data_IF_396045823175
#
_entry.id   IF_396045823175
#
_cell.length_a   1.000
_cell.length_b   1.000
_cell.length_c   1.000
_cell.angle_alpha   90.00
_cell.angle_beta   90.00
_cell.angle_gamma   90.00
#
_symmetry.space_group_name_H-M   'P 1'
#
loop_
_entity.id
_entity.type
_entity.pdbx_description
1 polymer ?
#
# COMPACT_ATOMS: atom_id res chain seq x y z
N UNK A 1 2.82 16.57 6.49
CA UNK A 1 2.57 17.69 5.95
C UNK A 1 0.81 17.85 6.10
N UNK A 2 0.23 16.41 6.18
CA UNK A 2 -1.33 16.46 5.66
C UNK A 2 -1.48 16.90 7.48
N UNK A 3 -0.74 15.93 8.72
CA UNK A 3 -1.18 16.37 10.19
C UNK A 3 -1.16 17.77 10.46
N UNK A 4 -0.30 18.41 9.93
CA UNK A 4 0.19 20.10 10.18
C UNK A 4 -0.97 21.10 9.87
N UNK A 5 -1.12 20.57 8.48
CA UNK A 5 -2.77 21.36 7.84
C UNK A 5 -3.71 20.84 9.07
N UNK A 6 -4.05 19.89 9.26
CA UNK A 6 -5.24 18.68 10.44
C UNK A 6 -5.13 19.59 11.67
N UNK A 7 -4.21 20.13 12.32
CA UNK A 7 -3.47 20.90 13.18
C UNK A 7 -4.05 22.09 13.31
N UNK A 8 -3.72 23.05 12.09
CA UNK A 8 -3.93 24.01 11.90
C UNK A 8 -5.12 24.48 11.49
N UNK A 9 -5.88 23.76 10.91
CA UNK A 9 -7.62 23.52 10.66
C UNK A 9 -8.35 23.21 12.46
N UNK A 10 -8.11 22.72 13.03
CA UNK A 10 -8.46 22.64 14.04
C UNK A 10 -8.52 24.02 15.71
N UNK A 11 -6.99 24.03 15.29
CA UNK A 11 -6.61 25.55 15.94
C UNK A 11 -7.14 26.31 15.41
N UNK A 12 -7.57 26.99 13.87
CA UNK A 12 -8.10 28.07 13.47
C UNK A 12 -9.59 27.80 13.65
N UNK A 13 -10.67 26.86 14.00
CA UNK A 13 -11.96 26.81 14.07
C UNK A 13 -12.43 26.62 12.28
N UNK A 14 -11.81 26.85 11.20
CA UNK A 14 -11.91 26.45 9.80
C UNK A 14 -12.68 25.40 9.97
N UNK A 15 -12.36 24.19 10.51
CA UNK A 15 -12.83 22.93 10.20
C UNK A 15 -14.87 22.46 10.86
N UNK A 16 -14.83 23.60 11.76
CA UNK A 16 -16.32 23.99 12.28
C UNK A 16 -17.24 24.49 11.17
N UNK A 17 -16.60 25.47 10.62
CA UNK A 17 -17.37 26.53 9.68
C UNK A 17 -17.39 25.22 7.97
N UNK A 18 -16.44 24.26 7.86
CA UNK A 18 -16.65 23.61 6.89
C UNK A 18 -17.68 22.69 7.17
N UNK A 19 -17.75 22.05 8.21
CA UNK A 19 -18.75 20.60 8.87
C UNK A 19 -20.16 21.48 8.99
N UNK A 20 -20.16 22.84 8.89
CA UNK A 20 -21.88 23.44 9.26
C UNK A 20 -22.47 23.00 7.72
N UNK A 21 -21.90 23.17 6.76
CA UNK A 21 -22.05 23.19 5.17
C UNK A 21 -23.17 21.36 5.06
N UNK A 22 -24.02 21.35 4.82
CA UNK A 22 -25.53 20.21 4.34
C UNK A 22 -24.28 19.06 3.88
N UNK A 23 -23.54 19.37 2.98
CA UNK A 23 -22.96 18.07 2.40
C UNK A 23 -21.27 18.06 2.76
N UNK A 24 -20.68 18.85 3.55
CA UNK A 24 -19.56 19.43 3.87
C UNK A 24 -18.41 17.76 4.44
N UNK A 25 -19.20 17.40 5.34
CA UNK A 25 -18.61 16.44 6.10
C UNK A 25 -17.98 15.37 5.19
N UNK A 26 -19.22 14.53 4.23
CA UNK A 26 -18.57 13.49 3.51
C UNK A 26 -17.92 13.64 2.53
N UNK A 27 -18.67 15.06 1.30
CA UNK A 27 -17.61 15.42 0.38
C UNK A 27 -16.38 15.92 0.36
N UNK A 28 -16.03 16.71 1.67
CA UNK A 28 -15.01 16.93 1.70
C UNK A 28 -14.06 15.55 2.30
N UNK A 29 -14.02 15.04 3.18
CA UNK A 29 -13.99 13.65 3.68
C UNK A 29 -13.39 12.84 2.39
N UNK A 30 -14.21 12.57 0.92
CA UNK A 30 -13.69 11.75 -0.07
C UNK A 30 -12.89 12.51 -0.85
N UNK A 31 -13.00 14.02 -1.17
CA UNK A 31 -12.18 14.71 -1.53
C UNK A 31 -10.43 14.94 -0.83
N UNK A 32 -10.53 14.82 0.43
CA UNK A 32 -9.37 14.59 1.14
C UNK A 32 -8.57 13.73 0.61
N UNK A 33 -9.22 12.51 1.03
CA UNK A 33 -8.90 10.56 0.48
C UNK A 33 -8.21 10.63 -0.96
N UNK A 34 -9.03 11.44 -2.04
CA UNK A 34 -8.80 11.07 -3.06
C UNK A 34 -7.57 12.41 -3.39
N UNK A 35 -7.63 13.64 -3.42
CA UNK A 35 -6.43 14.35 -2.99
C UNK A 35 -4.89 13.50 -2.69
N UNK A 36 -5.07 13.17 -1.64
CA UNK A 36 -3.99 12.66 -0.73
C UNK A 36 -3.35 11.28 -1.95
N UNK A 37 -4.65 10.18 -2.55
CA UNK A 37 -4.42 9.11 -3.29
C UNK A 37 -3.68 9.53 -4.69
N UNK A 38 -4.18 11.12 -5.01
CA UNK A 38 -3.46 11.19 -6.65
C UNK A 38 -2.33 11.95 -6.03
N UNK A 39 -2.20 12.84 -5.24
CA UNK A 39 -0.48 13.23 -5.31
C UNK A 39 0.17 12.06 -4.82
N UNK A 40 0.43 10.89 -4.25
CA UNK A 40 1.26 10.08 -3.61
C UNK A 40 1.27 8.82 -4.98
N UNK A 41 -0.23 8.63 -6.02
CA UNK A 41 0.13 7.96 -6.91
C UNK A 41 1.26 8.84 -8.32
N UNK A 42 0.72 10.05 -7.96
CA UNK A 42 2.35 10.62 -9.42
C UNK A 42 3.47 10.60 -8.93
N UNK A 43 3.69 10.76 -7.34
CA UNK A 43 4.87 10.71 -6.84
C UNK A 43 5.05 9.16 -6.83
N UNK A 44 4.27 8.28 -6.94
CA UNK A 44 5.18 6.76 -7.65
C UNK A 44 5.55 6.62 -8.51
N UNK A 45 4.72 7.14 -9.41
CA UNK A 45 4.77 6.86 -10.90
C UNK A 45 5.66 7.88 -11.40
N UNK A 46 6.58 8.70 -11.18
CA UNK A 46 7.36 9.80 -11.42
C UNK A 46 9.24 8.98 -10.96
N UNK A 47 8.68 8.24 -9.88
CA UNK A 47 9.90 7.89 -8.74
C UNK A 47 10.16 6.41 -9.91
N UNK A 48 9.14 5.81 -10.41
CA UNK A 48 9.29 4.25 -10.87
C UNK A 48 9.68 4.67 -12.75
N UNK A 49 9.49 5.76 -12.94
CA UNK A 49 9.79 6.10 -14.68
C UNK A 49 11.08 6.32 -14.38
N UNK A 50 11.50 7.43 -13.18
CA UNK A 50 12.97 7.41 -13.21
C UNK A 50 13.92 6.31 -12.74
N UNK A 51 13.60 5.33 -12.04
CA UNK A 51 14.06 4.35 -11.80
C UNK A 51 14.42 3.11 -12.95
N UNK A 52 12.88 3.12 -12.88
CA UNK A 52 13.52 1.86 -14.83
C UNK A 52 14.17 2.19 -15.55
N UNK A 53 13.47 3.77 -16.12
CA UNK A 53 14.79 4.68 -16.91
C UNK A 53 16.39 4.53 -16.78
N UNK A 54 16.64 4.05 -15.20
CA UNK A 54 17.87 4.23 -15.25
C UNK A 54 18.44 3.01 -14.98
N UNK A 55 17.33 1.51 -14.73
CA UNK A 55 18.23 0.33 -15.14
C UNK A 55 18.38 0.22 -16.30
N UNK A 56 17.03 0.26 -17.12
CA UNK A 56 17.08 0.34 -18.69
C UNK A 56 18.13 0.93 -19.43
N UNK A 57 18.55 2.14 -18.75
CA UNK A 57 19.69 2.43 -19.76
C UNK A 57 21.57 1.85 -19.31
N UNK A 58 21.14 1.32 -18.14
CA UNK A 58 22.78 0.52 -17.89
C UNK A 58 22.59 -0.72 -17.86
N UNK A 59 21.41 -1.44 -18.10
CA UNK A 59 21.48 -2.81 -18.74
C UNK A 59 21.20 -2.88 -19.92
N UNK A 60 20.60 -2.36 -20.67
CA UNK A 60 20.29 -2.34 -21.80
C UNK A 60 18.71 -2.64 -22.03
N UNK A 61 17.95 -2.35 -23.53
CA UNK A 61 16.30 -2.93 -23.45
C UNK A 61 16.69 -4.23 -23.92
N UNK A 62 17.57 -5.11 -24.23
CA UNK A 62 17.73 -6.15 -24.93
C UNK A 62 17.50 -7.44 -23.35
N UNK A 63 17.87 -6.75 -22.30
CA UNK A 63 17.48 -7.46 -21.14
C UNK A 63 15.98 -7.64 -20.78
N UNK A 64 15.81 -6.89 -21.10
CA UNK A 64 13.74 -7.20 -21.02
C UNK A 64 13.17 -8.49 -22.11
N UNK A 65 13.70 -9.04 -22.67
CA UNK A 65 13.62 -9.89 -23.30
C UNK A 65 13.79 -11.11 -22.79
N UNK A 66 14.66 -10.73 -21.68
CA UNK A 66 15.41 -12.03 -20.95
C UNK A 66 13.91 -12.64 -20.19
N UNK A 67 14.30 -14.16 -20.17
CA UNK A 67 12.95 -14.75 -18.85
C UNK A 67 13.62 -14.70 -17.83
N UNK A 68 12.89 -14.60 -16.98
CA UNK A 68 12.72 -14.18 -15.34
C UNK A 68 13.41 -15.71 -14.60
N UNK A 69 12.98 -16.68 -15.32
CA UNK A 69 13.38 -18.20 -14.91
C UNK A 69 14.66 -18.40 -14.85
N UNK A 70 15.70 -17.77 -15.68
CA UNK A 70 16.99 -17.53 -15.84
C UNK A 70 17.66 -17.04 -14.92
N UNK A 71 17.36 -15.51 -14.71
CA UNK A 71 17.72 -14.78 -13.61
C UNK A 71 18.02 -15.37 -12.07
N UNK A 72 16.64 -15.91 -12.08
CA UNK A 72 16.27 -15.81 -10.57
C UNK A 72 15.80 -17.47 -9.93
N UNK A 73 16.11 -18.52 -10.93
CA UNK A 73 15.89 -19.71 -10.62
C UNK A 73 15.07 -20.39 -11.69
N UNK A 74 16.01 -21.88 -12.38
CA UNK A 74 15.19 -22.90 -13.17
C UNK A 74 13.55 -23.24 -12.56
N UNK A 75 13.56 -22.79 -11.40
CA UNK A 75 12.47 -23.67 -10.74
C UNK A 75 11.17 -22.84 -10.29
N UNK A 76 10.98 -21.32 -11.01
CA UNK A 76 10.20 -20.31 -10.99
C UNK A 76 8.87 -20.68 -11.54
N UNK A 77 7.94 -20.52 -10.89
CA UNK A 77 6.26 -20.74 -11.63
C UNK A 77 5.75 -20.13 -12.58
N UNK A 78 6.18 -18.35 -12.36
CA UNK A 78 6.26 -17.49 -13.87
C UNK A 78 6.37 -17.50 -14.66
N UNK A 79 6.27 -18.17 -16.29
CA UNK A 79 6.98 -18.08 -17.26
C UNK A 79 6.76 -16.69 -17.81
N UNK A 80 7.24 -15.79 -17.86
CA UNK A 80 7.64 -14.27 -17.75
C UNK A 80 8.50 -13.72 -18.18
N UNK A 81 8.71 -12.78 -18.93
CA UNK A 81 9.92 -12.00 -19.62
C UNK A 81 10.28 -10.60 -18.41
N UNK A 82 11.43 -10.14 -18.26
CA UNK A 82 11.39 -9.18 -17.52
C UNK A 82 10.91 -7.49 -17.66
N UNK A 83 10.81 -7.72 -18.45
CA UNK A 83 9.49 -6.44 -19.55
C UNK A 83 8.41 -6.56 -18.47
N UNK A 84 7.48 -7.93 -18.76
CA UNK A 84 6.58 -7.94 -18.12
C UNK A 84 6.52 -8.15 -16.11
N UNK A 85 7.64 -8.90 -16.07
CA UNK A 85 8.19 -8.76 -14.34
C UNK A 85 7.99 -6.64 -14.06
N UNK A 86 8.71 -6.02 -14.91
CA UNK A 86 9.03 -5.06 -14.58
C UNK A 86 7.14 -4.29 -14.52
N UNK A 87 6.21 -4.56 -15.01
CA UNK A 87 5.48 -3.93 -15.42
C UNK A 87 4.37 -4.59 -14.13
N UNK A 88 4.72 -6.09 -14.19
CA UNK A 88 3.64 -6.22 -12.33
C UNK A 88 4.36 -5.92 -11.47
N UNK A 89 5.60 -5.87 -11.22
CA UNK A 89 6.09 -4.97 -9.88
C UNK A 89 5.29 -3.70 -9.81
N UNK A 90 5.18 -3.08 -11.17
CA UNK A 90 5.19 -1.22 -10.68
C UNK A 90 3.03 -1.12 -10.69
N UNK A 91 2.44 -2.14 -11.42
CA UNK A 91 1.00 -2.14 -10.56
C UNK A 91 1.17 -3.04 -9.74
N UNK A 92 1.73 -4.09 -8.67
CA UNK A 92 1.29 -4.46 -7.23
C UNK A 92 2.06 -3.28 -6.52
N UNK A 93 3.33 -3.08 -7.24
CA UNK A 93 3.40 -1.72 -6.16
C UNK A 93 2.66 -0.83 -5.77
N UNK A 94 2.13 -0.02 -7.29
CA UNK A 94 0.95 0.76 -6.83
C UNK A 94 0.11 -0.06 -6.30
N UNK A 95 -0.37 -0.81 -5.98
CA UNK A 95 -1.67 -1.37 -5.26
C UNK A 95 -1.42 -1.50 -4.15
N UNK A 96 -0.47 -2.06 -3.62
CA UNK A 96 -0.18 -1.83 -2.42
C UNK A 96 0.35 -0.73 -1.56
N UNK A 97 0.88 0.35 -2.66
CA UNK A 97 0.75 1.69 -1.81
C UNK A 97 -0.23 2.40 -1.63
N UNK A 98 -1.51 1.96 -2.32
CA UNK A 98 -2.75 2.91 -2.53
C UNK A 98 -3.41 1.95 -1.03
N UNK A 99 -3.29 1.17 -0.85
CA UNK A 99 -4.06 0.19 0.30
C UNK A 99 -2.85 0.87 1.42
N UNK A 100 -1.69 0.72 1.69
CA UNK A 100 -1.34 1.89 2.47
C UNK A 100 -1.34 3.12 2.89
N UNK A 101 -2.18 3.80 2.05
CA UNK A 101 -2.24 5.45 1.91
C UNK A 101 -3.63 5.00 2.99
N UNK A 102 -4.58 4.05 2.45
CA UNK A 102 -5.95 4.10 2.87
C UNK A 102 -5.90 3.61 3.82
N UNK A 103 -5.43 2.96 4.60
CA UNK A 103 -4.91 2.43 5.83
C UNK A 103 -4.68 3.59 6.98
N UNK A 104 -3.22 4.56 6.52
CA UNK A 104 -2.46 5.23 7.38
C UNK A 104 -3.51 6.29 7.17
N UNK A 105 -4.77 6.82 6.30
CA UNK A 105 -5.53 7.83 6.38
C UNK A 105 -6.77 7.79 7.24
N UNK A 106 -7.43 6.06 7.58
CA UNK A 106 -8.04 5.84 9.02
C UNK A 106 -7.42 5.79 9.78
N UNK A 107 -6.26 5.57 10.37
CA UNK A 107 -5.66 5.46 11.42
C UNK A 107 -5.46 7.03 11.63
N UNK A 108 -5.42 7.96 10.98
CA UNK A 108 -5.26 8.93 11.46
C UNK A 108 -6.32 10.06 11.48
N UNK A 109 -7.22 9.07 10.81
CA UNK A 109 -8.71 10.01 11.04
C UNK A 109 -9.20 9.49 12.57
N UNK A 110 -8.87 8.41 13.37
CA UNK A 110 -9.05 7.75 14.54
C UNK A 110 -8.35 8.21 15.26
N UNK A 111 -7.32 8.49 15.38
CA UNK A 111 -6.47 9.22 16.01
C UNK A 111 -6.82 10.89 16.81
N UNK A 112 -6.57 10.88 18.35
CA UNK A 112 -6.73 12.42 18.62
C UNK A 112 -5.27 12.84 18.32
N UNK A 113 -4.12 12.69 18.44
CA UNK A 113 -2.69 12.92 18.01
C UNK A 113 -2.09 12.76 16.78
N UNK A 114 -1.58 13.60 16.28
CA UNK A 114 -0.92 13.31 15.41
C UNK A 114 0.82 12.48 15.59
N UNK A 115 1.44 12.69 16.60
CA UNK A 115 2.30 11.66 16.49
C UNK A 115 1.83 10.26 17.40
N UNK A 116 0.87 10.24 17.83
CA UNK A 116 0.34 8.61 17.94
C UNK A 116 -0.03 8.29 16.88
N UNK A 117 -1.14 8.73 15.65
CA UNK A 117 -1.00 8.32 14.30
C UNK A 117 -0.08 7.82 13.44
N UNK A 118 1.24 8.70 13.77
CA UNK A 118 2.20 8.46 12.99
C UNK A 118 3.02 7.03 13.70
N UNK A 119 2.73 7.09 14.84
CA UNK A 119 3.71 5.60 15.77
C UNK A 119 2.99 4.89 15.34
N UNK A 120 1.22 4.58 14.96
CA UNK A 120 0.55 3.16 15.17
C UNK A 120 0.66 3.23 13.60
N UNK A 121 0.69 3.97 13.08
CA UNK A 121 0.44 4.08 11.45
C UNK A 121 2.17 3.49 10.76
N UNK A 122 3.42 3.50 11.43
CA UNK A 122 4.05 2.67 10.85
C UNK A 122 4.67 1.52 11.50
N UNK A 123 4.26 1.14 12.79
CA UNK A 123 4.09 -0.09 13.33
C UNK A 123 3.47 -0.87 12.35
N UNK A 124 2.39 -0.21 12.00
CA UNK A 124 1.43 -1.51 10.78
C UNK A 124 1.95 -1.77 9.79
N UNK A 125 2.82 -0.59 9.28
CA UNK A 125 3.45 -0.63 7.97
C UNK A 125 5.31 -1.69 8.28
N UNK A 126 5.61 -1.84 9.14
CA UNK A 126 6.75 -2.44 9.59
C UNK A 126 6.07 -4.13 9.86
N UNK A 127 5.03 -4.52 10.20
CA UNK A 127 4.36 -5.24 11.21
C UNK A 127 4.43 -6.61 9.99
N UNK A 128 3.98 -6.58 8.93
CA UNK A 128 4.06 -7.10 7.81
C UNK A 128 6.05 -7.86 7.53
N UNK A 129 7.10 -7.05 7.81
CA UNK A 129 8.15 -7.37 7.68
C UNK A 129 8.65 -8.01 8.66
N UNK A 130 8.44 -7.52 10.13
CA UNK A 130 8.76 -8.05 11.14
C UNK A 130 8.40 -9.96 11.44
N UNK A 131 7.02 -9.74 11.34
CA UNK A 131 6.13 -11.03 11.42
C UNK A 131 7.13 -12.25 10.47
N UNK A 132 7.12 -11.47 8.95
CA UNK A 132 8.03 -12.84 7.76
C UNK A 132 9.27 -12.73 7.99
N UNK A 133 9.90 -11.63 8.79
CA UNK A 133 10.98 -12.23 9.53
C UNK A 133 11.33 -13.07 10.67
N UNK A 134 10.56 -13.11 11.17
CA UNK A 134 10.55 -13.31 12.58
C UNK A 134 9.95 -15.05 12.55
N UNK A 135 8.81 -15.47 11.70
CA UNK A 135 8.01 -16.29 12.06
C UNK A 135 8.00 -17.20 10.02
N UNK A 136 8.21 -16.89 9.12
CA UNK A 136 8.55 -16.86 7.99
C UNK A 136 7.04 -16.59 6.93
N UNK A 137 7.59 -17.32 5.57
CA UNK A 137 6.69 -16.75 4.83
C UNK A 137 5.08 -16.95 4.96
N UNK A 138 5.10 -18.73 6.19
CA UNK A 138 3.69 -18.92 5.90
C UNK A 138 2.51 -18.16 7.36
N UNK A 139 2.76 -17.08 7.29
CA UNK A 139 2.16 -16.74 8.30
C UNK A 139 1.25 -15.66 7.57
N UNK A 140 -0.17 -15.76 7.59
CA UNK A 140 -1.03 -14.77 7.29
C UNK A 140 -1.40 -13.42 6.95
N UNK A 141 -0.25 -13.02 8.63
CA UNK A 141 -0.37 -11.31 9.02
C UNK A 141 0.80 -11.05 7.77
N UNK A 142 1.91 -11.64 7.65
CA UNK A 142 2.75 -11.62 6.92
C UNK A 142 2.10 -10.89 5.38
N UNK A 143 0.87 -11.39 5.17
CA UNK A 143 0.56 -11.64 3.67
C UNK A 143 -0.68 -10.34 3.19
N UNK A 144 -1.68 -9.92 4.15
CA UNK A 144 -3.02 -9.73 4.18
C UNK A 144 -2.99 -8.13 4.81
N UNK A 145 -1.57 -7.69 5.24
CA UNK A 145 -1.62 -6.61 6.05
C UNK A 145 -1.18 -5.42 4.70
N UNK A 146 -1.97 -4.37 4.71
CA UNK A 146 -1.71 -2.87 3.72
C UNK A 146 0.01 -2.84 3.49
N UNK A 147 1.01 -3.13 3.86
CA UNK A 147 2.31 -3.06 3.33
C UNK A 147 2.74 -4.55 3.43
N UNK A 148 2.03 -5.53 3.16
CA UNK A 148 2.26 -6.61 2.43
C UNK A 148 3.20 -6.82 0.90
N UNK A 149 4.26 -7.01 0.44
CA UNK A 149 4.75 -6.80 -0.80
C UNK A 149 5.33 -5.46 -0.87
N UNK A 150 5.51 -4.59 -0.35
CA UNK A 150 6.24 -3.32 -0.20
C UNK A 150 7.71 -3.65 0.53
N UNK A 151 7.62 -4.54 1.79
CA UNK A 151 8.89 -4.73 2.73
C UNK A 151 10.29 -5.12 2.46
N UNK A 152 11.08 -4.82 2.41
CA UNK A 152 12.61 -5.03 2.58
C UNK A 152 12.51 -6.81 2.02
N UNK A 153 11.87 -7.64 2.80
CA UNK A 153 12.62 -9.14 2.52
C UNK A 153 10.69 -9.47 2.32
N UNK A 154 9.63 -8.74 2.56
CA UNK A 154 8.62 -9.39 2.00
C UNK A 154 8.31 -8.20 0.93
N UNK A 155 8.82 -8.41 -0.02
CA UNK A 155 8.33 -7.46 -1.39
C UNK A 155 7.81 -8.69 -2.31
N UNK A 156 6.89 -7.63 -3.24
CA UNK A 156 6.45 -8.73 -3.83
C UNK A 156 6.88 -9.69 -5.12
N UNK A 157 8.09 -8.84 -4.97
CA UNK A 157 9.42 -9.59 -6.05
C UNK A 157 10.07 -11.27 -5.38
N UNK A 158 10.31 -11.06 -4.03
CA UNK A 158 10.95 -12.32 -3.36
C UNK A 158 9.67 -13.10 -3.67
N UNK A 159 7.85 -13.03 -3.25
CA UNK A 159 7.00 -13.65 -3.34
C UNK A 159 6.82 -14.50 -4.46
N UNK A 160 7.30 -13.74 -5.74
CA UNK A 160 7.15 -14.32 -6.96
C UNK A 160 8.08 -15.44 -7.37
N UNK A 161 9.07 -15.25 -6.95
CA UNK A 161 10.42 -16.66 -7.26
C UNK A 161 10.54 -17.21 -5.89
N UNK A 162 9.62 -17.02 -5.07
CA UNK A 162 9.15 -18.03 -3.43
C UNK A 162 8.55 -18.97 -3.96
N UNK A 163 8.59 -19.94 -3.34
CA UNK A 163 7.50 -21.45 -3.76
C UNK A 163 6.44 -20.82 -2.27
N UNK A 164 5.99 -19.90 -1.50
CA UNK A 164 5.37 -19.43 -0.71
C UNK A 164 3.71 -20.12 -0.94
N UNK A 165 3.09 -20.78 -0.39
CA UNK A 165 1.38 -21.05 -0.28
C UNK A 165 1.18 -20.82 1.06
N UNK A 166 -0.18 -20.35 0.95
CA UNK A 166 -0.79 -20.41 2.06
C UNK A 166 -1.69 -21.51 2.04
N UNK A 167 -2.01 -22.34 2.79
CA UNK A 167 -3.08 -22.97 3.38
C UNK A 167 -4.27 -22.51 4.05
N UNK A 168 -5.47 -22.82 3.22
CA UNK A 168 -6.52 -22.78 4.31
C UNK A 168 -7.77 -23.96 3.81
N UNK A 169 -7.43 -24.76 5.33
CA UNK A 169 -7.96 -26.18 5.33
C UNK A 169 -6.94 -26.90 3.95
N UNK A 170 -7.75 -27.25 2.91
CA UNK A 170 -7.61 -28.18 1.99
C UNK A 170 -7.07 -27.82 0.85
N UNK A 171 -7.23 -26.39 0.95
CA UNK A 171 -6.77 -25.86 -0.68
C UNK A 171 -5.36 -24.79 -0.28
N UNK A 172 -4.21 -24.53 -1.05
CA UNK A 172 -3.26 -23.93 -1.36
C UNK A 172 -3.19 -22.74 -2.04
N UNK A 173 -3.33 -21.68 -1.51
CA UNK A 173 -3.00 -20.14 -2.58
C UNK A 173 -1.86 -19.73 -2.46
N UNK A 174 -1.35 -19.44 -3.65
CA UNK A 174 -0.37 -18.83 -4.08
C UNK A 174 -0.15 -17.39 -3.98
N UNK A 175 1.03 -17.37 -2.70
CA UNK A 175 1.15 -16.00 -2.02
C UNK A 175 0.97 -14.39 -2.82
N UNK A 176 1.17 -14.60 -3.64
CA UNK A 176 1.16 -12.81 -4.68
C UNK A 176 -0.30 -12.71 -4.85
N UNK A 177 -0.95 -13.83 -5.41
CA UNK A 177 -2.41 -13.60 -5.39
C UNK A 177 -2.92 -12.76 -4.20
N UNK A 178 -2.52 -13.65 -3.26
CA UNK A 178 -3.11 -12.78 -1.81
C UNK A 178 -3.42 -11.71 -1.60
N UNK A 179 -1.71 -11.19 -2.11
CA UNK A 179 -1.35 -9.79 -1.25
C UNK A 179 -1.94 -9.01 -2.43
N UNK A 180 -2.09 -9.31 -3.88
CA UNK A 180 -2.97 -8.66 -4.78
C UNK A 180 -4.32 -8.15 -4.54
N UNK A 181 -5.15 -9.37 -4.03
CA UNK A 181 -6.62 -9.55 -3.59
C UNK A 181 -6.69 -8.91 -2.12
N UNK A 182 -5.95 -9.08 -1.54
CA UNK A 182 -6.07 -8.31 -0.30
C UNK A 182 -5.81 -6.73 -0.79
N UNK A 183 -4.59 -6.40 -0.79
CA UNK A 183 -4.81 -4.87 -1.40
C UNK A 183 -6.31 -4.48 -1.69
N UNK A 184 -6.14 -5.22 -2.82
CA UNK A 184 -7.52 -4.24 -3.82
C UNK A 184 -8.56 -4.77 -2.66
N UNK A 185 -9.13 -5.18 -2.10
CA UNK A 185 -9.61 -5.13 -0.81
C UNK A 185 -10.15 -4.21 -0.42
N UNK A 186 -8.76 -4.01 0.67
CA UNK A 186 -7.85 -2.87 1.94
C UNK A 186 -8.44 -1.76 1.21
N UNK A 187 -8.27 -1.40 0.04
CA UNK A 187 -8.14 0.11 -0.33
C UNK A 187 -9.65 0.83 -0.47
N UNK A 188 -11.00 0.07 -0.69
CA UNK A 188 -12.73 0.20 -0.53
C UNK A 188 -12.76 0.28 0.77
N UNK A 189 -12.03 -0.58 1.79
CA UNK A 189 -12.91 -0.95 3.21
C UNK A 189 -11.99 0.26 3.74
N UNK A 190 -11.02 0.47 3.59
CA UNK A 190 -10.48 1.55 4.70
C UNK A 190 -10.69 2.79 3.98
N UNK A 191 -11.28 3.41 3.02
CA UNK A 191 -11.34 4.50 2.28
C UNK A 191 -12.36 4.93 3.30
N UNK A 192 -13.68 3.51 3.43
CA UNK A 192 -15.00 4.04 3.72
C UNK A 192 -14.77 4.00 5.06
N UNK A 193 -14.09 3.08 5.98
CA UNK A 193 -13.79 3.05 7.33
C UNK A 193 -13.10 4.55 7.78
N UNK A 194 -12.58 5.08 6.98
CA UNK A 194 -12.04 6.16 6.86
C UNK A 194 -12.77 7.80 6.91
N UNK A 195 -13.62 7.41 5.69
CA UNK A 195 -14.68 8.43 5.55
C UNK A 195 -15.73 8.82 6.48
N UNK A 196 -16.23 6.92 7.20
CA UNK A 196 -17.12 7.17 8.54
C UNK A 196 -16.59 7.77 9.91
N UNK A 197 -14.75 7.58 9.82
CA UNK A 197 -14.80 7.76 10.78
C UNK A 197 -14.58 9.55 10.87
N UNK A 198 -14.12 9.95 10.01
CA UNK A 198 -14.09 11.73 9.92
C UNK A 198 -15.64 12.13 9.88
N UNK A 199 -16.97 11.60 10.06
CA UNK A 199 -18.03 11.77 10.06
C UNK A 199 -17.96 11.88 11.23
N UNK A 200 -17.78 10.90 11.96
CA UNK A 200 -18.01 10.25 13.77
C UNK A 200 -17.90 11.06 14.39
N UNK A 201 -16.44 11.79 13.87
CA UNK A 201 -15.27 12.74 14.99
C UNK A 201 -16.26 14.40 15.87
N UNK A 202 -16.94 13.89 16.51
CA UNK A 202 -17.80 14.94 17.76
C UNK A 202 -16.16 16.06 18.07
N UNK A 203 -16.59 17.25 17.47
CA UNK A 203 -15.93 18.25 18.27
C UNK A 203 -16.46 18.38 19.76
N UNK A 204 -15.05 17.43 20.74
CA UNK A 204 -15.72 17.59 22.53
C UNK A 204 -15.41 19.10 22.25
#
# INVERSE_FOLDING_TARGET
ASDVYKRQEYQTGSDSIMRCTKNGRVKFSVIRILAAGTIFTIVFIVGMVIHLSIINLAFGTECLKTSFQILFSIINLPNINLGQLQVILVLSGLLSLLASISCTLFLSAKCRDSLSALLISLAVMLLPTIVYTALGSSVWVSTILPSAGIGLQNNFLYQLYGFNFLYIGDMSFWTPYIILISAALEIPIFGFLAIRSYCKHRVA
#
